data_IF_156838966647
#
_entry.id   IF_156838966647
#
_cell.length_a   1.000
_cell.length_b   1.000
_cell.length_c   1.000
_cell.angle_alpha   90.00
_cell.angle_beta   90.00
_cell.angle_gamma   90.00
#
_symmetry.space_group_name_H-M   'P 1'
#
loop_
_entity.id
_entity.type
_entity.pdbx_description
1 polymer ?
#
# COMPACT_ATOMS: atom_id res chain seq x y z
N UNK A 1 -15.48 -1.20 7.59
CA UNK A 1 -14.52 -1.49 6.74
C UNK A 1 -13.40 -1.15 6.90
N UNK A 2 -12.59 -1.95 8.02
CA UNK A 2 -11.35 -1.37 8.80
C UNK A 2 -10.10 -1.89 7.55
N UNK A 3 -9.54 -0.15 6.92
CA UNK A 3 -8.41 -0.25 6.65
C UNK A 3 -7.20 0.06 7.67
N UNK A 4 -5.90 -0.96 7.03
CA UNK A 4 -4.76 -1.00 8.27
C UNK A 4 -3.92 -0.33 7.33
N UNK A 5 -2.57 0.74 7.99
CA UNK A 5 -1.30 1.30 7.53
C UNK A 5 -0.23 1.00 8.21
N UNK A 6 0.60 0.45 7.74
CA UNK A 6 1.57 -0.53 8.70
C UNK A 6 2.86 1.15 8.66
N UNK A 7 2.99 1.68 9.63
CA UNK A 7 4.19 2.51 9.97
C UNK A 7 5.50 1.25 10.49
N UNK A 8 6.39 1.85 9.72
CA UNK A 8 7.81 1.14 9.50
C UNK A 8 8.51 1.84 10.20
N UNK A 9 8.63 1.87 11.64
CA UNK A 9 9.88 2.87 12.44
C UNK A 9 10.61 1.52 13.05
N UNK A 10 12.22 1.26 12.88
CA UNK A 10 13.09 0.31 13.06
C UNK A 10 13.62 0.82 14.78
N UNK A 11 13.57 0.54 15.59
CA UNK A 11 14.37 0.83 16.63
C UNK A 11 15.90 0.12 16.50
N UNK A 12 16.99 0.44 17.09
CA UNK A 12 17.99 0.45 17.48
C UNK A 12 19.15 -0.74 17.34
N UNK A 13 18.07 -1.32 17.87
CA UNK A 13 18.09 -3.17 18.16
C UNK A 13 17.23 -4.50 16.93
N UNK A 14 16.94 -3.61 15.54
CA UNK A 14 16.42 -4.20 14.17
C UNK A 14 15.30 -4.83 14.62
N UNK A 15 14.16 -4.79 16.25
CA UNK A 15 12.95 -5.59 16.08
C UNK A 15 11.87 -4.21 15.23
N UNK A 16 10.91 -5.21 14.73
CA UNK A 16 9.94 -4.30 14.02
C UNK A 16 8.80 -4.35 15.03
N UNK A 17 8.88 -3.09 15.44
CA UNK A 17 7.10 -3.42 16.36
C UNK A 17 5.94 -2.63 15.41
N UNK A 18 5.38 -3.70 15.46
CA UNK A 18 3.69 -3.38 14.42
C UNK A 18 3.57 -2.40 15.79
N UNK A 19 2.87 -1.21 15.10
CA UNK A 19 1.84 -0.56 15.94
C UNK A 19 1.01 -0.72 15.28
N UNK A 20 -0.36 -0.95 15.24
CA UNK A 20 -1.75 -0.98 14.89
C UNK A 20 -2.41 0.54 14.63
N UNK A 21 -1.94 1.29 14.27
CA UNK A 21 -2.98 2.42 14.27
C UNK A 21 -3.88 2.64 12.66
N UNK A 22 -4.99 2.75 13.17
CA UNK A 22 -6.03 2.89 12.05
C UNK A 22 -6.03 4.05 11.39
N UNK A 23 -5.84 3.78 10.20
CA UNK A 23 -5.41 4.79 9.32
C UNK A 23 -5.78 4.53 7.62
N UNK A 24 -6.72 5.33 7.22
CA UNK A 24 -7.99 5.32 6.48
C UNK A 24 -6.88 6.16 5.00
N UNK A 25 -6.49 4.50 4.03
CA UNK A 25 -5.73 4.86 3.12
C UNK A 25 -6.69 5.02 1.57
N UNK A 26 -6.16 6.63 0.72
CA UNK A 26 -6.85 6.37 -0.12
C UNK A 26 -6.26 5.70 -1.35
N UNK A 27 -7.28 5.24 -2.23
CA UNK A 27 -6.44 4.68 -3.81
C UNK A 27 -7.25 6.29 -4.33
N UNK A 28 -6.49 6.16 -5.21
CA UNK A 28 -6.53 7.39 -6.30
C UNK A 28 -6.14 6.97 -7.95
N UNK A 29 -7.22 6.57 -9.02
CA UNK A 29 -6.92 6.21 -10.10
C UNK A 29 -6.45 7.68 -10.86
N UNK A 30 -4.92 7.75 -12.02
CA UNK A 30 -4.85 8.55 -12.36
C UNK A 30 -4.06 8.29 -13.55
N UNK A 31 -3.77 8.83 -14.70
CA UNK A 31 -3.08 8.67 -15.99
C UNK A 31 -2.44 10.16 -15.82
N UNK A 32 -0.67 9.75 -16.56
CA UNK A 32 -0.13 10.95 -16.93
C UNK A 32 -0.03 11.46 -18.38
N UNK A 33 -0.06 12.36 -18.64
CA UNK A 33 -0.27 12.87 -20.30
C UNK A 33 0.84 12.08 -21.13
N UNK A 34 1.68 11.68 -20.77
CA UNK A 34 2.31 11.08 -21.52
C UNK A 34 2.50 9.68 -21.56
N UNK A 35 1.73 8.79 -20.79
CA UNK A 35 2.09 7.67 -20.68
C UNK A 35 0.69 6.63 -20.65
N UNK A 36 0.35 5.87 -21.48
CA UNK A 36 -0.72 5.07 -21.59
C UNK A 36 -1.14 4.38 -20.57
N UNK A 37 -0.28 4.19 -19.28
CA UNK A 37 -0.59 3.17 -18.20
C UNK A 37 -1.74 4.16 -17.10
N UNK A 38 -2.55 3.24 -17.15
CA UNK A 38 -3.08 3.79 -15.71
C UNK A 38 -2.32 3.91 -14.47
N UNK A 39 -2.05 4.93 -13.48
CA UNK A 39 -1.81 4.73 -12.24
C UNK A 39 -2.36 4.63 -11.19
N UNK A 40 -2.08 4.10 -10.11
CA UNK A 40 -2.83 3.99 -8.71
C UNK A 40 -1.94 4.34 -7.73
N UNK A 41 -2.57 5.88 -7.34
CA UNK A 41 -1.59 6.09 -5.43
C UNK A 41 -2.54 5.14 -4.53
N UNK A 42 -2.03 4.75 -3.80
CA UNK A 42 -1.95 3.97 -2.30
C UNK A 42 -1.64 5.39 -1.18
N UNK A 43 -2.38 5.00 -0.22
CA UNK A 43 -1.83 6.30 0.91
C UNK A 43 -2.67 7.00 1.59
N UNK A 44 -2.41 7.54 2.29
CA UNK A 44 -3.09 8.15 3.81
C UNK A 44 -3.26 9.79 3.24
N UNK A 45 -3.22 10.04 1.98
CA UNK A 45 -3.09 11.61 1.56
C UNK A 45 -1.62 12.31 2.06
N UNK A 46 -0.95 11.87 2.41
CA UNK A 46 0.83 11.97 2.69
C UNK A 46 1.72 12.10 1.56
N UNK A 47 1.75 13.15 1.26
CA UNK A 47 2.91 13.17 0.01
C UNK A 47 4.13 12.12 -0.18
N UNK A 48 4.65 12.08 1.50
CA UNK A 48 5.66 11.35 2.07
C UNK A 48 5.86 9.97 1.55
N UNK A 49 4.21 9.29 2.25
CA UNK A 49 3.62 8.35 2.53
C UNK A 49 3.18 7.21 1.39
N UNK A 50 2.85 7.92 0.47
CA UNK A 50 2.01 7.14 -0.80
C UNK A 50 2.80 6.15 -1.62
N UNK A 51 2.16 5.08 -2.19
CA UNK A 51 2.99 4.74 -2.79
C UNK A 51 2.08 4.58 -4.06
N UNK A 52 2.75 4.72 -5.67
CA UNK A 52 2.54 4.40 -7.14
C UNK A 52 2.79 3.89 -7.76
N UNK A 53 1.78 3.10 -8.12
CA UNK A 53 1.86 1.89 -8.99
C UNK A 53 1.11 1.94 -10.03
N UNK A 54 1.48 1.04 -11.05
CA UNK A 54 0.52 0.43 -12.59
C UNK A 54 -0.80 -0.19 -12.19
N UNK A 55 -1.36 -0.51 -12.68
CA UNK A 55 -2.85 -0.84 -12.56
C UNK A 55 -2.34 -2.29 -12.91
N UNK A 56 -1.47 -3.02 -13.63
CA UNK A 56 -1.11 -4.03 -13.50
C UNK A 56 -0.41 -4.71 -12.46
N UNK A 57 0.68 -3.55 -11.93
CA UNK A 57 1.29 -3.95 -10.57
C UNK A 57 0.50 -3.82 -9.18
N UNK A 58 -0.30 -2.94 -9.37
CA UNK A 58 -1.77 -3.18 -8.77
C UNK A 58 -2.76 -4.73 -8.57
N UNK A 59 -2.85 -5.21 -9.74
CA UNK A 59 -3.61 -6.67 -10.07
C UNK A 59 -2.30 -7.79 -9.21
N UNK A 60 -1.49 -7.74 -9.56
CA UNK A 60 -0.21 -8.65 -9.20
C UNK A 60 -0.01 -8.17 -7.50
N UNK A 61 -0.22 -7.33 -7.11
CA UNK A 61 -0.35 -7.35 -5.39
C UNK A 61 -1.40 -7.65 -4.72
N UNK A 62 -2.46 -7.24 -5.73
CA UNK A 62 -3.88 -7.75 -4.49
C UNK A 62 -3.90 -8.94 -4.68
N UNK A 63 -3.22 -10.19 -5.82
CA UNK A 63 -3.31 -11.52 -5.98
C UNK A 63 -2.91 -12.10 -4.83
N UNK A 64 -1.12 -11.49 -4.85
CA UNK A 64 -0.47 -11.65 -3.78
C UNK A 64 -0.81 -11.40 -2.73
N UNK A 65 -1.48 -10.48 -2.68
CA UNK A 65 -1.81 -10.03 -0.75
C UNK A 65 -3.00 -11.20 -0.56
N UNK A 66 -3.72 -11.54 -1.35
CA UNK A 66 -4.76 -12.26 -1.09
C UNK A 66 -4.17 -13.67 -1.32
N UNK A 67 -3.35 -14.35 -1.86
CA UNK A 67 -2.80 -16.09 -1.76
C UNK A 67 -2.17 -15.40 -0.47
N UNK A 68 -1.37 -14.58 0.45
CA UNK A 68 -0.55 -14.57 2.08
C UNK A 68 -1.79 -14.37 2.84
N UNK A 69 -2.87 -13.51 2.92
CA UNK A 69 -3.99 -14.08 3.64
C UNK A 69 -4.40 -14.92 3.49
N UNK A 70 -4.44 -15.47 2.60
CA UNK A 70 -5.05 -17.39 3.08
C UNK A 70 -4.40 -18.25 3.47
N UNK A 71 -2.86 -18.11 3.10
CA UNK A 71 -1.86 -18.80 3.40
C UNK A 71 -1.64 -18.81 4.77
N UNK A 72 -1.48 -18.11 5.65
CA UNK A 72 -1.86 -17.21 7.10
C UNK A 72 -3.13 -18.62 7.86
N UNK A 73 -3.34 -19.85 7.05
CA UNK A 73 -3.83 -21.07 7.82
C UNK A 73 -3.41 -22.21 8.45
#
# INVERSE_FOLDING_TARGET
>A
MPCITLERTTNETGTIHHHPTATELTLVRYQYPHDSDTWLYIGDGSRSHGLDITLESARRLVSTLARYVEDEG
#
